data_IF_877851492010
#
_entry.id   IF_877851492010
#
_cell.length_a   1.000
_cell.length_b   1.000
_cell.length_c   1.000
_cell.angle_alpha   90.00
_cell.angle_beta   90.00
_cell.angle_gamma   90.00
#
_symmetry.space_group_name_H-M   'P 1'
#
loop_
_entity.id
_entity.type
_entity.pdbx_description
1 polymer ?
#
# COMPACT_ATOMS: atom_id res chain seq x y z
N UNK A 1 -32.85 69.48 52.85
CA UNK A 1 -33.26 68.01 52.67
C UNK A 1 -32.65 67.59 50.96
N UNK A 2 -31.78 66.69 51.46
CA UNK A 2 -30.32 66.24 50.48
C UNK A 2 -30.96 64.73 50.18
N UNK A 3 -31.19 64.62 49.00
CA UNK A 3 -31.44 63.58 48.42
C UNK A 3 -30.47 62.60 48.28
N UNK A 4 -30.06 61.74 48.25
CA UNK A 4 -28.67 60.53 47.53
C UNK A 4 -29.28 59.30 47.07
N UNK A 5 -28.67 59.56 45.75
CA UNK A 5 -29.71 58.35 45.00
C UNK A 5 -28.13 56.91 45.51
N UNK A 6 -28.62 56.12 45.90
CA UNK A 6 -28.08 54.87 45.53
C UNK A 6 -27.88 54.20 44.06
N UNK A 7 -26.73 53.93 43.74
CA UNK A 7 -26.26 52.86 42.82
C UNK A 7 -26.54 52.13 42.89
N UNK A 8 -27.25 51.04 42.16
CA UNK A 8 -27.81 49.53 42.79
C UNK A 8 -26.08 49.44 41.27
N UNK A 9 -24.97 48.67 41.77
CA UNK A 9 -24.23 47.67 40.97
C UNK A 9 -24.74 46.81 40.70
N UNK A 10 -25.16 46.11 39.19
CA UNK A 10 -25.51 44.70 39.05
C UNK A 10 -24.11 44.20 38.42
N UNK A 11 -23.66 43.37 39.19
CA UNK A 11 -22.34 42.65 38.84
C UNK A 11 -23.21 41.29 37.73
N UNK A 12 -22.81 41.32 36.25
CA UNK A 12 -22.66 40.16 35.55
C UNK A 12 -21.59 39.24 35.67
N UNK A 13 -22.81 38.39 36.31
CA UNK A 13 -21.75 36.82 36.00
C UNK A 13 -21.62 36.50 35.02
N UNK A 14 -20.12 36.47 34.42
CA UNK A 14 -20.29 35.68 33.14
C UNK A 14 -19.51 34.16 33.63
N UNK A 15 -20.65 33.59 32.99
CA UNK A 15 -20.59 32.06 33.01
C UNK A 15 -19.81 31.18 31.52
N UNK A 16 -19.11 31.09 32.09
CA UNK A 16 -18.10 30.13 31.31
C UNK A 16 -18.48 28.94 30.82
N UNK A 17 -20.02 28.60 30.05
CA UNK A 17 -20.51 27.51 29.78
C UNK A 17 -18.95 26.75 28.65
N UNK A 18 -18.10 25.58 29.52
CA UNK A 18 -17.53 25.06 29.15
C UNK A 18 -18.56 23.85 28.27
N UNK A 19 -18.23 24.10 27.04
CA UNK A 19 -18.90 22.89 25.98
C UNK A 19 -18.04 21.50 26.28
N UNK A 20 -18.73 20.61 26.69
CA UNK A 20 -17.63 19.36 26.89
C UNK A 20 -17.29 19.07 25.41
N UNK A 21 -16.03 19.26 24.69
CA UNK A 21 -15.60 18.52 23.79
C UNK A 21 -15.77 16.79 23.80
N UNK A 22 -16.74 16.97 23.21
CA UNK A 22 -16.71 15.25 23.26
C UNK A 22 -15.54 14.09 22.11
N UNK A 23 -14.78 14.29 22.69
CA UNK A 23 -13.45 13.22 21.89
C UNK A 23 -14.38 12.49 20.95
N UNK A 24 -14.09 12.24 19.94
CA UNK A 24 -14.83 11.50 18.91
C UNK A 24 -14.67 10.20 19.12
N UNK A 25 -15.80 9.35 19.30
CA UNK A 25 -15.35 8.09 19.85
C UNK A 25 -14.76 6.91 18.73
N UNK A 26 -13.69 6.60 18.77
CA UNK A 26 -12.76 5.28 17.70
C UNK A 26 -13.78 4.44 17.90
N UNK A 27 -13.44 3.72 16.66
CA UNK A 27 -13.96 2.90 15.74
C UNK A 27 -13.09 2.49 14.71
N UNK A 28 -13.56 0.94 14.54
CA UNK A 28 -12.71 0.23 13.68
C UNK A 28 -11.25 0.18 13.93
N UNK A 29 -10.45 0.24 12.60
CA UNK A 29 -8.77 -0.17 13.30
C UNK A 29 -8.56 0.36 14.28
N UNK A 30 -8.75 1.77 14.18
CA UNK A 30 -7.77 2.28 15.17
C UNK A 30 -8.49 2.13 16.58
N UNK A 31 -9.72 1.77 16.80
CA UNK A 31 -10.36 1.15 17.67
C UNK A 31 -9.58 0.06 18.66
N UNK A 32 -9.20 -0.45 17.45
CA UNK A 32 -8.67 -1.95 17.58
C UNK A 32 -7.17 -1.47 17.70
N UNK A 33 -6.13 -0.56 17.37
CA UNK A 33 -4.86 -0.28 17.81
C UNK A 33 -4.69 0.36 19.31
N UNK A 34 -5.75 1.24 19.62
CA UNK A 34 -6.08 1.35 20.46
C UNK A 34 -6.26 0.91 22.11
N UNK A 35 -6.51 -0.49 21.36
CA UNK A 35 -7.07 -0.99 22.83
C UNK A 35 -6.18 -2.50 22.95
N UNK A 36 -5.32 -2.51 22.19
CA UNK A 36 -4.29 -3.80 22.00
C UNK A 36 -3.15 -3.16 22.10
N UNK A 37 -3.15 -1.52 22.04
CA UNK A 37 -1.35 -1.15 22.45
C UNK A 37 -0.88 -1.93 20.91
N UNK A 38 -1.03 -2.54 19.77
CA UNK A 38 -0.31 -2.95 18.49
C UNK A 38 -0.87 -2.65 17.31
N UNK A 39 0.02 -1.92 16.64
CA UNK A 39 -0.01 -2.18 15.46
C UNK A 39 0.33 -2.86 14.17
N UNK A 40 -0.26 -3.28 13.27
CA UNK A 40 0.40 -4.00 12.59
C UNK A 40 0.31 -3.72 11.02
N UNK A 41 2.00 -3.99 10.73
CA UNK A 41 1.92 -3.45 9.33
C UNK A 41 2.55 -5.12 8.47
N UNK A 42 1.47 -4.21 7.19
CA UNK A 42 1.63 -5.76 6.03
C UNK A 42 3.34 -5.03 5.64
N UNK A 43 3.79 -5.66 4.70
CA UNK A 43 5.15 -5.32 4.55
C UNK A 43 5.22 -6.38 3.09
N UNK A 44 6.45 -6.04 2.03
CA UNK A 44 6.66 -6.73 0.63
C UNK A 44 8.23 -7.14 1.37
N UNK A 45 9.03 -8.19 0.78
CA UNK A 45 10.11 -8.46 0.75
C UNK A 45 10.99 -8.13 -0.54
N UNK A 46 10.29 -8.10 -1.89
CA UNK A 46 11.06 -7.68 -3.36
C UNK A 46 10.23 -6.79 -4.13
N UNK A 47 9.44 -5.51 -3.40
CA UNK A 47 8.75 -4.61 -4.42
C UNK A 47 9.62 -3.59 -4.57
N UNK A 48 10.80 -3.78 -5.01
CA UNK A 48 11.52 -2.51 -4.68
C UNK A 48 11.38 -1.40 -5.99
N UNK A 49 11.22 -0.11 -5.67
CA UNK A 49 11.71 0.46 -4.33
C UNK A 49 11.01 0.52 -3.59
N UNK A 50 9.58 0.22 -3.03
CA UNK A 50 8.16 0.64 -2.47
C UNK A 50 8.54 0.07 -1.10
N UNK A 51 8.72 -1.22 -1.52
CA UNK A 51 9.07 -2.05 0.40
C UNK A 51 9.76 -3.59 -0.24
N UNK A 52 10.56 -3.48 0.97
CA UNK A 52 11.07 -4.29 0.98
C UNK A 52 12.20 -5.23 1.36
N UNK A 53 13.29 -6.49 1.61
CA UNK A 53 13.82 -6.70 2.67
C UNK A 53 15.71 -6.64 1.83
N UNK A 54 16.36 -5.26 1.86
CA UNK A 54 17.24 -4.87 1.73
C UNK A 54 18.61 -6.16 2.44
N UNK A 55 18.40 -6.58 3.66
CA UNK A 55 19.89 -6.91 4.22
C UNK A 55 19.15 -8.26 4.88
N UNK A 56 20.11 -9.30 5.45
CA UNK A 56 19.97 -10.11 6.23
C UNK A 56 19.38 -9.79 7.39
N UNK A 57 19.14 -8.55 8.31
CA UNK A 57 18.27 -8.15 9.29
C UNK A 57 17.19 -8.55 9.07
N UNK A 58 16.18 -8.83 8.02
CA UNK A 58 15.03 -8.99 7.61
C UNK A 58 13.57 -7.78 8.14
N UNK A 59 14.50 -6.41 8.37
CA UNK A 59 13.57 -5.74 8.32
C UNK A 59 13.20 -4.55 7.21
N UNK A 60 11.95 -4.34 6.49
CA UNK A 60 11.34 -3.86 5.70
C UNK A 60 12.05 -2.23 5.35
N UNK A 61 12.26 -1.59 4.36
CA UNK A 61 12.51 -0.54 3.96
C UNK A 61 11.95 -0.13 2.02
N UNK A 62 11.90 1.35 2.16
CA UNK A 62 11.62 1.76 1.29
C UNK A 62 10.92 2.71 0.81
N UNK A 63 10.40 2.97 0.06
CA UNK A 63 9.82 4.67 -0.24
C UNK A 63 8.23 4.21 0.53
N UNK A 64 7.49 3.46 -0.02
CA UNK A 64 6.16 2.93 1.05
C UNK A 64 6.37 2.71 2.16
N UNK A 65 6.65 2.31 2.54
CA UNK A 65 7.33 1.78 3.73
C UNK A 65 8.17 3.34 5.00
N UNK A 66 8.66 4.07 4.26
CA UNK A 66 8.92 5.03 4.71
C UNK A 66 8.09 5.86 5.50
N UNK A 67 7.03 5.91 3.95
CA UNK A 67 5.87 6.66 4.23
C UNK A 67 4.52 5.81 5.49
N UNK A 68 4.72 4.50 5.35
CA UNK A 68 4.22 3.31 6.52
C UNK A 68 3.91 4.17 7.82
N UNK A 69 5.63 4.07 7.91
CA UNK A 69 6.32 4.87 9.37
C UNK A 69 6.19 5.95 9.96
N UNK A 70 5.48 6.80 8.75
CA UNK A 70 5.40 8.65 9.49
C UNK A 70 3.97 8.63 9.65
N UNK A 71 3.06 7.13 9.16
CA UNK A 71 1.44 7.50 9.42
C UNK A 71 1.56 6.61 10.84
N UNK A 72 2.34 6.02 11.43
CA UNK A 72 2.57 5.07 12.62
C UNK A 72 2.92 6.19 13.43
N UNK A 73 3.37 6.91 13.13
CA UNK A 73 4.29 8.27 14.23
C UNK A 73 3.00 9.31 14.58
N UNK A 74 2.49 9.58 13.08
CA UNK A 74 1.00 10.26 13.29
C UNK A 74 -0.22 9.78 14.36
N UNK A 75 -0.60 8.28 14.15
CA UNK A 75 -1.40 7.93 14.68
C UNK A 75 -0.92 7.41 16.63
N UNK A 76 0.30 7.17 16.60
CA UNK A 76 1.23 7.03 18.13
C UNK A 76 0.46 8.64 18.47
N UNK A 77 0.85 9.46 18.32
CA UNK A 77 0.49 10.99 18.78
C UNK A 77 -1.04 11.07 18.71
N UNK A 78 -1.66 10.80 18.02
CA UNK A 78 -3.69 11.21 18.21
C UNK A 78 -4.03 10.28 18.94
N UNK A 79 -3.69 9.11 19.05
CA UNK A 79 -4.21 8.28 20.13
C UNK A 79 -3.04 8.41 21.73
N UNK A 80 -2.01 8.97 21.91
CA UNK A 80 -1.55 9.65 23.24
C UNK A 80 -0.51 8.17 23.52
N UNK A 81 -0.31 7.49 22.50
CA UNK A 81 0.18 6.31 22.62
C UNK A 81 1.79 6.07 22.11
N UNK A 82 3.12 6.98 22.92
CA UNK A 82 4.18 7.34 22.41
C UNK A 82 5.01 5.01 22.58
N UNK A 83 4.40 4.66 23.34
CA UNK A 83 5.24 3.23 23.14
C UNK A 83 4.65 2.22 22.79
N UNK A 84 3.55 2.44 21.64
CA UNK A 84 2.78 1.44 20.30
C UNK A 84 3.52 0.71 20.17
N UNK A 85 3.37 -0.68 20.32
CA UNK A 85 4.06 -1.36 19.36
C UNK A 85 3.81 -1.95 18.06
N UNK A 86 4.82 -1.68 17.08
CA UNK A 86 5.09 -2.34 15.81
C UNK A 86 5.21 -3.45 15.53
N UNK A 87 4.29 -4.18 15.17
CA UNK A 87 4.46 -5.84 14.79
C UNK A 87 4.92 -5.89 12.80
N UNK A 88 5.44 -6.59 12.04
CA UNK A 88 5.27 -6.49 10.74
C UNK A 88 4.72 -7.91 10.26
N UNK A 89 4.18 -7.84 8.95
CA UNK A 89 3.56 -9.21 8.68
C UNK A 89 3.84 -8.86 7.07
N UNK A 90 4.52 -10.18 6.89
CA UNK A 90 4.50 -10.11 4.84
C UNK A 90 4.17 -10.33 4.46
N UNK A 91 3.74 -9.81 3.28
CA UNK A 91 2.51 -9.85 2.25
C UNK A 91 2.82 -9.94 1.11
N UNK A 92 1.76 -10.67 0.13
CA UNK A 92 2.71 -10.84 -1.42
C UNK A 92 1.41 -10.08 -2.20
N UNK A 93 1.26 -9.64 -3.04
CA UNK A 93 0.55 -8.94 -4.12
C UNK A 93 -0.98 -9.87 -4.03
N UNK A 94 -0.93 -11.16 -4.18
CA UNK A 94 -2.56 -12.05 -3.54
C UNK A 94 -2.87 -12.17 -2.20
N UNK A 95 -2.18 -11.96 -1.27
CA UNK A 95 -2.55 -11.96 0.58
C UNK A 95 -3.27 -10.62 0.32
N UNK A 96 -1.95 -9.42 0.35
CA UNK A 96 -2.32 -8.32 1.44
C UNK A 96 -3.43 -7.75 1.27
N UNK A 97 -4.78 -8.06 0.33
CA UNK A 97 -5.94 -6.87 0.36
C UNK A 97 -6.65 -7.93 1.44
N UNK A 98 -6.81 -9.96 1.57
CA UNK A 98 -7.55 -10.43 2.36
C UNK A 98 -7.24 -10.09 3.63
N UNK A 99 -5.96 -9.72 4.17
CA UNK A 99 -5.00 -9.82 4.98
C UNK A 99 -5.58 -8.56 5.67
N UNK A 100 -5.68 -7.14 4.96
CA UNK A 100 -6.06 -6.35 5.31
C UNK A 100 -7.78 -6.65 5.93
N UNK A 101 -8.28 -6.94 4.88
CA UNK A 101 -9.89 -6.93 5.30
C UNK A 101 -10.54 -8.01 6.69
N UNK A 102 -9.50 -8.83 6.95
CA UNK A 102 -9.58 -9.99 8.25
C UNK A 102 -8.93 -9.28 8.95
N UNK A 103 -7.98 -8.44 9.03
CA UNK A 103 -7.66 -7.27 10.27
C UNK A 103 -6.31 -7.80 10.85
N UNK A 104 -5.78 -8.80 9.87
CA UNK A 104 -4.22 -9.63 10.33
C UNK A 104 -3.53 -8.88 10.09
N UNK A 105 -3.51 -7.67 8.79
CA UNK A 105 -2.92 -6.28 9.42
C UNK A 105 -3.51 -5.02 9.37
N UNK A 106 -3.09 -3.81 9.33
CA UNK A 106 -3.67 -3.11 9.89
C UNK A 106 -3.59 -1.88 8.93
N UNK A 107 -2.50 -2.02 8.51
CA UNK A 107 -2.02 -1.23 7.23
C UNK A 107 -1.38 -2.00 6.06
N UNK A 108 -0.94 -1.96 5.09
CA UNK A 108 -0.12 -2.32 4.22
C UNK A 108 0.38 -0.86 2.96
N UNK A 109 1.14 -0.64 2.92
CA UNK A 109 1.85 0.20 2.42
C UNK A 109 3.24 -0.76 1.23
N UNK A 110 3.13 -0.83 0.03
CA UNK A 110 3.89 -1.37 -0.81
C UNK A 110 3.80 -0.89 -2.13
N UNK A 111 3.27 -2.13 -3.40
CA UNK A 111 2.87 -1.48 -4.59
C UNK A 111 1.10 -1.83 -4.85
N UNK A 112 0.68 -1.54 -3.83
CA UNK A 112 -0.29 -1.74 -3.91
C UNK A 112 -1.37 -0.86 -4.68
N UNK A 113 -1.68 -0.88 -6.30
CA UNK A 113 -2.53 -0.03 -7.05
C UNK A 113 -3.70 0.02 -6.41
N UNK A 114 -4.46 1.23 -6.46
CA UNK A 114 -5.40 2.04 -6.14
C UNK A 114 -6.45 1.66 -7.70
N UNK A 115 -7.60 0.77 -7.43
CA UNK A 115 -8.82 0.85 -8.48
C UNK A 115 -10.01 0.61 -7.68
N UNK A 116 -10.74 0.92 -8.91
CA UNK A 116 -12.51 1.21 -8.18
C UNK A 116 -12.85 -0.04 -7.89
N UNK A 117 -12.19 -1.15 -8.43
CA UNK A 117 -12.77 -3.12 -7.65
C UNK A 117 -11.86 -3.33 -6.23
N UNK A 118 -11.01 -2.77 -6.53
CA UNK A 118 -10.35 -3.12 -4.85
C UNK A 118 -10.70 -1.69 -3.72
N UNK A 119 -11.10 -0.93 -4.29
CA UNK A 119 -12.14 0.38 -3.10
C UNK A 119 -12.87 -0.09 -2.60
N UNK A 120 -13.78 -1.16 -3.38
CA UNK A 120 -14.71 -1.72 -2.81
C UNK A 120 -14.49 -2.99 -1.57
N UNK A 121 -13.10 -3.22 -1.56
CA UNK A 121 -12.77 -4.33 -0.62
C UNK A 121 -11.94 -3.61 0.50
N UNK A 122 -11.58 -2.59 0.43
CA UNK A 122 -10.18 -2.05 1.50
C UNK A 122 -10.33 -0.53 1.39
N UNK A 123 -10.11 -0.24 2.13
CA UNK A 123 -10.31 1.22 2.16
C UNK A 123 -8.97 1.80 1.37
N UNK A 124 -8.37 2.54 0.81
CA UNK A 124 -6.94 3.35 0.40
C UNK A 124 -6.75 4.50 0.91
N UNK A 125 -5.33 4.93 0.95
CA UNK A 125 -4.76 6.63 1.20
C UNK A 125 -4.87 7.24 -0.09
N UNK A 126 -4.68 8.24 -0.14
CA UNK A 126 -4.41 9.26 -1.27
C UNK A 126 -3.39 8.75 -1.64
N UNK A 127 -3.41 8.51 -3.04
CA UNK A 127 -2.09 8.10 -4.28
C UNK A 127 -1.05 8.35 -3.85
N UNK A 128 0.35 8.02 -3.40
CA UNK A 128 1.32 8.51 -3.28
C UNK A 128 2.55 7.96 -4.34
N UNK A 129 2.20 7.23 -5.21
CA UNK A 129 3.05 7.09 -6.41
C UNK A 129 1.93 6.99 -7.86
N UNK A 130 2.60 7.06 -8.97
CA UNK A 130 1.74 6.57 -10.13
C UNK A 130 3.12 5.94 -11.18
N UNK A 131 2.32 5.40 -11.73
CA UNK A 131 2.80 4.17 -12.90
C UNK A 131 2.17 4.21 -13.99
N UNK A 132 3.22 3.31 -14.97
CA UNK A 132 2.41 2.76 -15.83
C UNK A 132 2.92 1.15 -15.61
N UNK A 133 1.93 0.05 -16.82
CA UNK A 133 2.32 -1.00 -16.66
C UNK A 133 3.65 -1.07 -18.10
N UNK A 134 4.49 -1.70 -18.00
CA UNK A 134 5.73 -2.22 -18.64
C UNK A 134 5.78 -3.48 -18.84
N UNK A 135 7.02 -3.30 -20.40
CA UNK A 135 7.57 -5.42 -20.10
C UNK A 135 9.22 -4.72 -19.95
N UNK A 136 9.40 -5.28 -18.98
CA UNK A 136 10.73 -5.95 -19.01
C UNK A 136 11.38 -6.86 -19.86
N UNK A 137 12.47 -7.04 -20.91
CA UNK A 137 12.77 -8.09 -21.40
C UNK A 137 14.70 -8.15 -21.55
N UNK A 138 15.07 -9.26 -22.21
CA UNK A 138 16.67 -8.98 -22.32
C UNK A 138 17.10 -8.36 -23.33
N UNK A 139 18.23 -7.92 -23.22
CA UNK A 139 18.65 -7.35 -24.72
C UNK A 139 19.67 -8.37 -25.40
N UNK A 140 19.39 -8.46 -26.76
CA UNK A 140 19.93 -9.52 -27.23
C UNK A 140 21.46 -9.17 -28.08
N UNK A 141 22.22 -9.94 -28.27
CA UNK A 141 23.89 -9.57 -28.75
C UNK A 141 24.45 -8.02 -29.27
N UNK A 142 23.60 -7.53 -29.59
CA UNK A 142 23.90 -5.97 -29.93
C UNK A 142 23.54 -5.49 -29.48
N UNK A 143 22.92 -5.19 -27.86
CA UNK A 143 22.40 -4.55 -26.90
C UNK A 143 20.88 -4.02 -27.17
N UNK A 144 19.67 -4.25 -28.25
CA UNK A 144 18.96 -3.85 -28.23
C UNK A 144 17.64 -4.78 -27.48
N UNK A 145 16.40 -4.23 -27.45
CA UNK A 145 15.54 -5.31 -26.67
C UNK A 145 15.18 -6.54 -27.40
N UNK A 146 14.76 -7.77 -26.97
CA UNK A 146 14.70 -9.18 -28.06
C UNK A 146 13.37 -9.08 -28.26
N UNK A 147 12.89 -8.20 -27.43
CA UNK A 147 11.25 -8.20 -27.53
C UNK A 147 10.65 -6.84 -28.00
N UNK A 148 10.10 -5.97 -29.35
CA UNK A 148 9.72 -4.68 -28.92
C UNK A 148 7.93 -4.52 -28.56
N UNK A 149 7.38 -5.36 -29.32
CA UNK A 149 5.94 -4.93 -28.77
C UNK A 149 5.56 -6.83 -28.24
N UNK A 150 4.28 -5.99 -27.74
CA UNK A 150 3.22 -7.23 -27.02
C UNK A 150 2.96 -8.42 -28.22
N UNK A 151 3.05 -7.83 -29.73
CA UNK A 151 2.70 -9.22 -30.20
C UNK A 151 3.79 -9.69 -30.73
N UNK A 152 4.85 -9.36 -30.43
CA UNK A 152 6.21 -10.52 -30.63
C UNK A 152 6.19 -11.53 -29.63
N UNK A 153 5.52 -11.28 -28.41
CA UNK A 153 5.53 -12.10 -27.66
C UNK A 153 4.21 -13.49 -28.08
N UNK A 154 3.51 -13.73 -29.09
CA UNK A 154 2.84 -14.78 -29.78
C UNK A 154 3.44 -16.08 -28.70
N UNK A 155 2.67 -16.83 -28.81
CA UNK A 155 3.37 -18.11 -28.48
C UNK A 155 4.59 -18.35 -27.28
N UNK A 156 4.86 -17.36 -26.79
CA UNK A 156 6.12 -17.64 -25.79
C UNK A 156 5.36 -17.64 -24.09
N UNK A 157 6.20 -17.69 -23.31
CA UNK A 157 6.68 -17.54 -22.04
C UNK A 157 6.46 -16.12 -21.25
N UNK A 158 5.41 -15.71 -20.84
CA UNK A 158 5.44 -14.29 -20.27
C UNK A 158 5.72 -14.47 -18.83
N UNK A 159 6.31 -13.84 -18.02
CA UNK A 159 6.08 -13.80 -16.69
C UNK A 159 5.51 -12.87 -15.95
N UNK A 160 4.46 -12.64 -15.25
CA UNK A 160 3.40 -11.52 -13.72
C UNK A 160 3.83 -12.13 -12.84
N UNK A 161 3.13 -11.55 -11.69
CA UNK A 161 3.29 -11.47 -10.29
C UNK A 161 1.63 -11.95 -10.10
N UNK A 162 1.46 -12.64 -9.41
CA UNK A 162 0.46 -13.22 -8.82
C UNK A 162 -0.48 -12.42 -8.35
N UNK A 163 -1.85 -11.76 -8.52
CA UNK A 163 -2.51 -10.95 -7.82
C UNK A 163 -2.12 -9.59 -8.14
N UNK A 164 -1.95 -9.44 -9.16
CA UNK A 164 -1.34 -7.71 -9.83
C UNK A 164 -2.34 -7.63 -10.94
N UNK A 165 -3.01 -6.04 -10.56
CA UNK A 165 -3.56 -5.78 -11.91
C UNK A 165 -2.54 -5.93 -13.19
N UNK A 166 -0.83 -6.06 -13.63
CA UNK A 166 -0.21 -6.41 -15.01
C UNK A 166 -0.92 -8.17 -15.30
N UNK A 167 -1.04 -9.12 -13.85
CA UNK A 167 -1.74 -10.16 -14.32
C UNK A 167 -2.47 -10.31 -14.90
N UNK A 168 -3.69 -9.71 -14.43
CA UNK A 168 -5.43 -9.52 -15.01
C UNK A 168 -5.01 -8.97 -16.28
N UNK A 169 -4.30 -7.75 -16.60
CA UNK A 169 -4.05 -7.35 -18.06
C UNK A 169 -3.85 -8.14 -19.08
N UNK A 170 -2.56 -8.77 -18.69
CA UNK A 170 -2.06 -9.82 -19.76
C UNK A 170 -2.61 -10.92 -20.15
N UNK A 171 -3.13 -11.61 -19.29
CA UNK A 171 -4.29 -12.52 -19.17
C UNK A 171 -5.90 -12.13 -19.89
N UNK A 172 -6.35 -11.22 -20.04
CA UNK A 172 -7.32 -10.51 -20.88
C UNK A 172 -6.77 -10.26 -22.08
N UNK A 173 -5.76 -9.52 -22.38
CA UNK A 173 -5.04 -9.45 -23.53
C UNK A 173 -4.75 -10.47 -24.47
N UNK A 174 -3.92 -11.19 -23.59
CA UNK A 174 -3.57 -13.26 -24.39
C UNK A 174 -4.78 -13.03 -24.81
N UNK A 175 -6.32 -13.46 -23.78
CA UNK A 175 -7.00 -14.03 -24.57
C UNK A 175 -8.03 -13.28 -25.73
N UNK A 176 -8.41 -11.94 -25.38
CA UNK A 176 -9.11 -10.93 -26.77
C UNK A 176 -8.25 -11.28 -27.68
N UNK A 177 -6.73 -11.19 -27.64
CA UNK A 177 -5.95 -11.09 -29.23
C UNK A 177 -5.75 -12.35 -29.48
N UNK A 178 -5.76 -13.49 -28.69
CA UNK A 178 -5.85 -14.78 -28.66
C UNK A 178 -3.91 -14.75 -29.63
N UNK A 179 -3.31 -14.73 -28.70
CA UNK A 179 -2.00 -14.71 -28.42
C UNK A 179 -1.12 -15.85 -28.30
N UNK A 180 -1.79 -16.47 -27.16
CA UNK A 180 -1.32 -18.15 -27.27
C UNK A 180 -0.26 -18.01 -26.44
N UNK A 181 -0.52 -16.49 -25.12
CA UNK A 181 0.98 -16.79 -24.76
C UNK A 181 0.76 -17.90 -23.52
N UNK A 182 1.97 -18.40 -23.23
CA UNK A 182 1.89 -18.70 -21.64
C UNK A 182 2.39 -18.36 -20.66
N UNK A 183 1.20 -17.31 -19.77
CA UNK A 183 1.48 -16.73 -18.76
C UNK A 183 1.80 -17.16 -17.19
N UNK A 184 2.80 -17.21 -17.00
CA UNK A 184 3.34 -17.73 -15.66
C UNK A 184 3.27 -16.51 -14.62
N UNK A 185 2.17 -16.86 -13.50
CA UNK A 185 1.91 -16.43 -12.37
C UNK A 185 3.07 -16.70 -11.46
N UNK A 186 3.82 -15.82 -10.74
CA UNK A 186 5.11 -16.41 -10.02
C UNK A 186 4.02 -15.70 -8.76
N UNK A 187 4.80 -15.84 -7.46
CA UNK A 187 4.43 -15.47 -6.33
C UNK A 187 5.25 -14.23 -5.97
N UNK A 188 6.01 -13.63 -6.12
CA UNK A 188 6.00 -12.19 -6.22
C UNK A 188 7.30 -11.65 -7.27
N UNK A 189 7.74 -10.77 -7.17
CA UNK A 189 8.38 -9.78 -8.49
C UNK A 189 9.84 -10.41 -8.11
N UNK A 190 10.73 -11.00 -7.24
CA UNK A 190 11.71 -11.48 -7.15
C UNK A 190 11.90 -12.58 -7.71
N UNK A 191 10.95 -13.60 -7.89
CA UNK A 191 10.75 -14.39 -8.67
C UNK A 191 10.51 -14.24 -10.04
N UNK A 192 9.69 -13.23 -9.97
CA UNK A 192 9.07 -13.16 -11.17
C UNK A 192 10.83 -12.71 -12.85
N UNK A 193 11.39 -12.01 -11.44
CA UNK A 193 12.69 -11.62 -12.24
C UNK A 193 13.55 -12.34 -12.81
N UNK A 194 13.58 -13.69 -11.56
CA UNK A 194 14.67 -14.87 -11.71
C UNK A 194 14.31 -15.27 -12.71
N UNK A 195 12.95 -16.09 -13.09
CA UNK A 195 12.15 -16.52 -14.34
C UNK A 195 12.60 -15.72 -15.88
N UNK A 196 12.61 -14.72 -15.74
CA UNK A 196 13.19 -13.74 -16.77
C UNK A 196 14.53 -13.68 -16.82
N UNK A 197 15.41 -13.74 -15.95
CA UNK A 197 17.30 -13.75 -15.91
C UNK A 197 17.76 -15.37 -16.32
N UNK A 198 16.34 -16.30 -15.75
CA UNK A 198 17.22 -17.50 -15.76
C UNK A 198 16.48 -17.86 -17.86
N UNK A 199 15.86 -17.13 -18.26
CA UNK A 199 15.78 -17.64 -19.66
C UNK A 199 14.35 -18.71 -19.37
N UNK A 200 13.65 -18.59 -18.84
CA UNK A 200 12.26 -19.23 -18.32
C UNK A 200 10.92 -18.85 -18.61
N UNK A 201 10.97 -17.33 -18.75
CA UNK A 201 10.68 -16.32 -19.32
C UNK A 201 10.96 -15.31 -20.29
N UNK A 202 10.04 -14.59 -21.63
CA UNK A 202 11.03 -14.18 -22.35
C UNK A 202 11.31 -13.02 -21.57
N UNK A 203 9.93 -12.25 -21.19
CA UNK A 203 9.64 -10.89 -21.08
C UNK A 203 8.74 -11.17 -19.45
N UNK A 204 8.89 -10.24 -18.83
CA UNK A 204 8.15 -9.81 -17.24
C UNK A 204 7.46 -9.04 -17.43
N UNK A 205 5.92 -8.67 -16.90
CA UNK A 205 5.13 -7.77 -16.81
C UNK A 205 4.79 -6.97 -16.32
N UNK A 206 5.32 -5.80 -15.80
CA UNK A 206 4.77 -5.63 -14.13
C UNK A 206 4.89 -3.82 -14.78
N UNK A 207 4.33 -3.11 -13.40
CA UNK A 207 4.40 -1.79 -12.88
C UNK A 207 5.77 -0.99 -13.14
N UNK A 208 6.36 0.06 -14.18
CA UNK A 208 7.53 0.18 -14.74
C UNK A 208 8.49 0.45 -13.14
N UNK A 209 7.97 1.23 -12.36
CA UNK A 209 8.97 1.45 -10.99
C UNK A 209 8.90 0.22 -10.70
N UNK A 210 8.66 -1.27 -10.79
CA UNK A 210 9.19 -2.27 -10.32
C UNK A 210 10.19 -2.94 -10.91
N UNK A 211 10.04 -2.77 -11.96
CA UNK A 211 10.98 -3.18 -13.48
C UNK A 211 12.63 -2.34 -13.23
#
# INVERSE_FOLDING_TARGET
MRIVPHILGAAIAAALISTPVFAAELTGTLKKINDSGTITLGHRDSSIPFSYIADASGKPVGYSHDIQLAIVDAIKKDLNKPDLNVKYNLVTSQTRIPLIQNGTADIECGSTTNNAERAQQVDFTVNIFEIGTRLLVKKDKDGKPSYSDFADLKGKNVVTTAGTTSERLIKAMNADKQMGMNVISAKDHGESFQMLESGRAVAFMMDDALL
#
